data_IF_652370448702
#
_entry.id   IF_652370448702
#
_cell.length_a   1.000
_cell.length_b   1.000
_cell.length_c   1.000
_cell.angle_alpha   90.00
_cell.angle_beta   90.00
_cell.angle_gamma   90.00
#
_symmetry.space_group_name_H-M   'P 1'
#
loop_
_entity.id
_entity.type
_entity.pdbx_description
1 polymer ?
#
# COMPACT_ATOMS: atom_id res chain seq x y z
N UNK A 1 13.19 10.62 42.45
CA UNK A 1 12.50 11.46 41.10
C UNK A 1 13.74 11.32 39.85
N UNK A 2 14.90 11.66 39.90
CA UNK A 2 15.65 10.86 39.27
C UNK A 2 15.39 9.72 38.24
N UNK A 3 14.83 8.31 38.85
CA UNK A 3 14.36 7.38 38.79
C UNK A 3 12.88 7.07 37.51
N UNK A 4 12.28 8.25 37.77
CA UNK A 4 10.99 8.77 37.19
C UNK A 4 11.27 9.31 35.79
N UNK A 5 12.36 10.43 36.29
CA UNK A 5 12.24 10.84 34.89
C UNK A 5 13.12 10.52 33.48
N UNK A 6 14.14 8.76 33.86
CA UNK A 6 14.88 8.22 33.35
C UNK A 6 13.46 6.90 32.29
N UNK A 7 12.13 7.20 33.13
CA UNK A 7 11.71 5.79 33.04
C UNK A 7 10.81 6.60 31.64
N UNK A 8 10.69 8.07 32.07
CA UNK A 8 9.38 8.88 30.65
C UNK A 8 10.05 8.92 29.56
N UNK A 9 11.78 9.49 29.55
CA UNK A 9 12.71 9.53 28.27
C UNK A 9 13.03 8.12 27.91
N UNK A 10 13.52 6.63 28.77
CA UNK A 10 13.05 5.70 28.17
C UNK A 10 11.36 5.32 27.15
N UNK A 11 10.52 5.58 27.86
CA UNK A 11 9.04 5.32 27.25
C UNK A 11 9.02 6.29 26.06
N UNK A 12 9.70 7.65 26.03
CA UNK A 12 9.44 8.47 24.62
C UNK A 12 10.13 8.22 23.72
N UNK A 13 11.69 7.88 24.00
CA UNK A 13 12.52 6.80 23.33
C UNK A 13 11.85 5.80 22.35
N UNK A 14 10.88 4.81 23.23
CA UNK A 14 10.37 3.71 22.43
C UNK A 14 9.15 3.74 21.95
N UNK A 15 8.59 4.73 21.97
CA UNK A 15 7.45 5.00 21.21
C UNK A 15 8.08 6.00 19.82
N UNK A 16 8.47 6.92 19.98
CA UNK A 16 9.20 7.84 19.10
C UNK A 16 9.99 6.46 17.72
N UNK A 17 10.64 5.30 18.50
CA UNK A 17 11.46 4.40 17.75
C UNK A 17 10.01 3.71 17.16
N UNK A 18 9.06 3.24 17.81
CA UNK A 18 7.82 2.47 17.40
C UNK A 18 7.35 3.42 16.07
N UNK A 19 6.86 4.60 16.03
CA UNK A 19 6.39 5.67 14.93
C UNK A 19 7.46 5.30 13.88
N UNK A 20 8.65 5.77 14.02
CA UNK A 20 9.70 6.04 12.73
C UNK A 20 9.47 3.96 12.15
N UNK A 21 9.64 3.43 12.96
CA UNK A 21 9.69 1.89 12.07
C UNK A 21 8.34 2.13 11.39
N UNK A 22 7.17 2.15 12.10
CA UNK A 22 5.80 2.18 11.52
C UNK A 22 5.63 2.68 10.17
N UNK A 23 6.28 4.31 10.19
CA UNK A 23 6.36 4.40 9.00
C UNK A 23 7.09 3.93 7.83
N UNK A 24 8.03 3.53 8.17
CA UNK A 24 9.50 2.98 7.47
C UNK A 24 8.95 1.52 6.59
N UNK A 25 7.90 1.12 7.55
CA UNK A 25 7.55 -0.40 7.12
C UNK A 25 5.83 -0.42 5.79
N UNK A 26 5.49 0.31 6.08
CA UNK A 26 4.46 0.79 5.74
C UNK A 26 4.63 1.47 4.23
N UNK A 27 5.49 2.35 3.99
CA UNK A 27 6.28 2.81 2.82
C UNK A 27 6.58 1.82 2.18
N UNK A 28 7.51 0.20 2.82
CA UNK A 28 8.30 -0.69 2.39
C UNK A 28 7.19 -1.40 1.81
N UNK A 29 6.06 -1.71 2.30
CA UNK A 29 4.92 -2.92 1.48
C UNK A 29 4.66 -1.87 0.74
N UNK A 30 3.91 -0.66 0.52
CA UNK A 30 3.39 -0.34 -0.61
C UNK A 30 4.36 0.21 -1.71
N UNK A 31 5.66 0.35 -1.36
CA UNK A 31 6.61 0.54 -2.66
C UNK A 31 6.96 -1.25 -3.16
N UNK A 32 6.96 -1.58 -2.16
CA UNK A 32 6.88 -3.06 -3.00
C UNK A 32 5.69 -3.77 -3.41
N UNK A 33 4.92 -3.14 -3.63
CA UNK A 33 3.57 -3.70 -3.88
C UNK A 33 3.47 -3.00 -4.85
N UNK A 34 3.73 -1.34 -5.33
CA UNK A 34 3.71 -0.49 -6.45
C UNK A 34 4.61 -1.06 -7.63
N UNK A 35 5.78 -1.67 -7.18
CA UNK A 35 6.88 -2.48 -8.50
C UNK A 35 5.67 -3.58 -8.76
N UNK A 36 4.88 -4.59 -8.21
CA UNK A 36 4.13 -5.43 -8.46
C UNK A 36 3.29 -5.19 -9.61
N UNK A 37 2.60 -3.70 -9.20
CA UNK A 37 1.40 -3.18 -10.08
C UNK A 37 2.59 -2.79 -10.99
N UNK A 38 3.57 -2.20 -10.47
CA UNK A 38 3.78 -1.41 -12.44
C UNK A 38 4.72 -2.72 -13.29
N UNK A 39 4.97 -3.49 -12.79
CA UNK A 39 5.18 -4.95 -13.48
C UNK A 39 3.71 -5.32 -14.42
N UNK A 40 2.86 -5.34 -13.77
CA UNK A 40 1.70 -6.33 -14.55
C UNK A 40 1.39 -5.14 -15.51
N UNK A 41 1.16 -3.56 -15.11
CA UNK A 41 1.12 -2.39 -15.85
C UNK A 41 2.20 -2.97 -17.38
N UNK A 42 2.72 -2.91 -17.27
CA UNK A 42 4.20 -3.04 -18.26
C UNK A 42 4.08 -4.32 -19.13
N UNK A 43 3.44 -4.99 -18.68
CA UNK A 43 3.05 -6.24 -19.12
C UNK A 43 2.02 -6.19 -20.15
N UNK A 44 0.98 -5.09 -19.25
CA UNK A 44 -0.54 -4.99 -20.06
C UNK A 44 -0.32 -3.87 -20.92
N UNK A 45 0.60 -3.10 -21.04
CA UNK A 45 0.88 -2.12 -22.11
C UNK A 45 1.66 -3.01 -23.65
N UNK A 46 1.96 -4.17 -22.86
CA UNK A 46 3.04 -5.03 -24.31
C UNK A 46 1.52 -5.78 -24.74
N UNK A 47 0.06 -5.82 -24.41
CA UNK A 47 -0.60 -6.90 -24.90
C UNK A 47 -0.07 -8.40 -24.34
N UNK A 48 0.65 -8.59 -23.25
CA UNK A 48 0.91 -9.58 -22.52
C UNK A 48 0.48 -10.07 -21.18
N UNK A 49 -0.29 -9.44 -20.61
CA UNK A 49 -0.91 -9.65 -19.56
C UNK A 49 -2.02 -10.28 -19.42
N UNK A 50 -2.51 -11.28 -18.66
CA UNK A 50 -4.00 -12.35 -18.39
C UNK A 50 -4.29 -11.78 -17.13
N UNK A 51 -5.29 -12.25 -17.15
CA UNK A 51 -6.13 -12.29 -15.87
C UNK A 51 -4.92 -12.75 -14.48
N UNK A 52 -5.35 -13.96 -15.16
CA UNK A 52 -3.97 -14.84 -13.88
C UNK A 52 -3.10 -13.54 -13.77
N UNK A 53 -2.32 -12.96 -14.32
CA UNK A 53 -1.21 -12.19 -13.70
C UNK A 53 -1.80 -10.87 -12.49
N UNK A 54 -2.95 -10.26 -12.96
CA UNK A 54 -3.53 -9.64 -12.31
C UNK A 54 -4.21 -10.63 -10.98
N UNK A 55 -4.87 -11.42 -11.04
CA UNK A 55 -4.94 -12.58 -9.88
C UNK A 55 -3.85 -13.11 -8.56
N UNK A 56 -2.76 -13.03 -9.50
CA UNK A 56 -1.41 -13.08 -8.84
C UNK A 56 -1.07 -11.73 -7.75
N UNK A 57 -0.98 -10.71 -8.77
CA UNK A 57 -1.27 -9.20 -7.66
C UNK A 57 -1.79 -9.04 -6.98
N UNK A 58 -3.30 -9.44 -6.92
CA UNK A 58 -4.12 -9.54 -5.88
C UNK A 58 -4.23 -10.02 -4.90
N UNK A 59 -3.55 -11.79 -5.26
CA UNK A 59 -3.19 -12.97 -3.99
C UNK A 59 -1.89 -12.14 -2.84
N UNK A 60 -1.52 -11.70 -3.64
CA UNK A 60 0.33 -10.72 -3.37
C UNK A 60 -0.58 -9.65 -2.47
N UNK A 61 -1.40 -8.70 -2.49
CA UNK A 61 -1.66 -7.65 -2.32
C UNK A 61 -2.59 -7.78 -0.60
N UNK A 62 -3.10 -9.33 -0.87
CA UNK A 62 -4.38 -10.09 -0.07
C UNK A 62 -3.22 -10.13 1.12
N UNK A 63 -2.07 -10.62 1.45
CA UNK A 63 -1.30 -10.70 2.24
C UNK A 63 -0.54 -9.60 2.77
N UNK A 64 -0.36 -8.82 2.33
CA UNK A 64 -0.16 -7.48 2.91
C UNK A 64 -1.10 -6.88 3.06
N UNK A 65 -2.35 -6.81 3.10
CA UNK A 65 -3.28 -6.25 3.58
C UNK A 65 -3.47 -6.69 5.02
N UNK A 66 -3.47 -7.61 5.24
CA UNK A 66 -3.67 -8.51 6.60
C UNK A 66 -2.86 -8.23 7.49
N UNK A 67 -1.42 -7.55 6.67
CA UNK A 67 -0.75 -7.26 7.92
C UNK A 67 -0.71 -5.30 8.41
N UNK A 68 -1.24 -4.79 7.17
CA UNK A 68 -1.28 -3.38 7.09
C UNK A 68 -2.94 -3.09 7.57
N UNK A 69 -3.85 -3.44 7.60
CA UNK A 69 -4.92 -3.25 7.98
C UNK A 69 -5.08 -2.92 9.51
N UNK A 70 -3.59 -2.96 10.53
CA UNK A 70 -3.32 -1.95 12.06
C UNK A 70 -3.44 -1.36 11.86
N UNK A 71 -2.38 -0.45 10.68
CA UNK A 71 -1.96 0.60 10.34
C UNK A 71 -2.25 1.47 9.63
N UNK A 72 -3.43 1.05 8.94
CA UNK A 72 -4.20 2.05 7.36
C UNK A 72 -5.61 1.83 8.07
N UNK A 73 -6.49 3.05 7.72
CA UNK A 73 -7.78 3.10 7.63
C UNK A 73 -8.48 1.87 6.68
N UNK A 74 -9.43 1.49 6.70
CA UNK A 74 -9.80 0.29 6.25
C UNK A 74 -10.91 1.02 4.66
N UNK A 75 -10.62 2.39 4.88
CA UNK A 75 -11.11 2.76 3.25
C UNK A 75 -10.30 2.54 2.37
N UNK A 76 -9.55 3.45 2.51
CA UNK A 76 -7.96 2.99 1.65
C UNK A 76 -7.60 1.95 1.45
N UNK A 77 -7.85 1.15 2.03
CA UNK A 77 -7.31 -0.36 1.30
C UNK A 77 -8.65 -1.03 0.82
N UNK A 78 -9.95 -0.74 1.08
CA UNK A 78 -11.07 -1.44 0.46
C UNK A 78 -10.76 -0.70 -1.25
N UNK A 79 -10.76 0.45 -1.25
CA UNK A 79 -10.24 1.27 -2.67
C UNK A 79 -9.16 0.77 -3.64
N UNK A 80 -8.05 -0.05 -2.96
CA UNK A 80 -7.36 -0.53 -3.54
C UNK A 80 -7.78 -2.04 -4.07
N UNK A 81 -8.14 -2.97 -2.85
CA UNK A 81 -9.35 -3.93 -3.52
C UNK A 81 -10.37 -3.96 -4.27
N UNK A 82 -11.22 -2.56 -4.57
CA UNK A 82 -12.13 -2.75 -5.25
C UNK A 82 -11.48 -1.98 -6.83
N UNK A 83 -10.78 -1.40 -6.87
CA UNK A 83 -9.82 -1.06 -8.38
C UNK A 83 -9.03 -2.36 -8.93
N UNK A 84 -8.35 -3.62 -7.96
CA UNK A 84 -7.75 -4.33 -8.59
C UNK A 84 -8.69 -5.23 -8.81
N UNK A 85 -10.00 -5.55 -8.45
CA UNK A 85 -10.89 -6.67 -8.38
C UNK A 85 -11.80 -6.08 -10.01
N UNK A 86 -12.03 -4.80 -9.88
CA UNK A 86 -12.20 -4.34 -11.34
C UNK A 86 -11.24 -4.59 -12.36
N UNK A 87 -9.54 -4.07 -11.95
CA UNK A 87 -9.00 -4.71 -12.89
C UNK A 87 -8.84 -6.29 -13.56
N UNK A 88 -8.92 -7.00 -12.85
CA UNK A 88 -9.36 -8.51 -12.98
C UNK A 88 -10.18 -8.31 -13.99
N UNK A 89 -11.47 -7.96 -13.48
CA UNK A 89 -12.73 -7.67 -14.48
C UNK A 89 -12.47 -7.56 -15.68
N UNK A 90 -11.59 -6.75 -15.53
CA UNK A 90 -11.68 -5.60 -17.18
C UNK A 90 -10.56 -6.93 -17.71
N UNK A 91 -9.84 -7.33 -17.19
CA UNK A 91 -9.19 -8.20 -18.32
C UNK A 91 -9.98 -9.92 -18.60
N UNK A 92 -10.89 -10.01 -17.90
CA UNK A 92 -11.60 -11.18 -18.33
C UNK A 92 -12.50 -10.81 -19.23
N UNK A 93 -12.89 -9.87 -19.32
CA UNK A 93 -14.30 -9.02 -20.29
C UNK A 93 -12.86 -8.26 -21.97
N UNK A 94 -12.22 -8.77 -21.69
CA UNK A 94 -11.14 -8.26 -22.56
C UNK A 94 -11.05 -6.63 -23.24
N UNK A 95 -10.95 -6.58 -22.37
CA UNK A 95 -11.03 -4.53 -22.12
C UNK A 95 -9.65 -4.13 -21.59
N UNK A 96 -8.41 -4.14 -22.32
CA UNK A 96 -7.35 -3.48 -21.35
C UNK A 96 -6.90 -2.50 -21.07
N UNK A 97 -7.60 -1.17 -21.98
CA UNK A 97 -7.18 0.25 -21.80
C UNK A 97 -7.82 0.16 -20.33
N UNK A 98 -9.20 -0.60 -20.25
CA UNK A 98 -9.78 0.28 -18.70
C UNK A 98 -9.01 -0.65 -17.62
N UNK A 99 -8.33 -2.03 -17.86
CA UNK A 99 -7.73 -2.62 -16.85
C UNK A 99 -6.70 -1.86 -16.52
N UNK A 100 -5.87 -1.29 -17.64
CA UNK A 100 -4.72 -0.59 -17.43
C UNK A 100 -5.05 0.59 -16.29
N UNK A 101 -6.01 1.81 -16.46
CA UNK A 101 -6.14 2.65 -16.37
C UNK A 101 -7.05 2.50 -14.53
N UNK A 102 -7.37 0.97 -14.47
CA UNK A 102 -7.84 0.61 -12.75
C UNK A 102 -6.33 0.50 -12.53
N UNK A 103 -5.05 -0.10 -13.45
CA UNK A 103 -4.14 -0.45 -12.18
C UNK A 103 -3.15 0.74 -12.43
N UNK A 104 -2.91 1.81 -12.74
CA UNK A 104 -2.80 3.09 -12.99
C UNK A 104 -3.35 3.94 -11.60
N UNK A 105 -4.56 3.74 -11.36
CA UNK A 105 -5.16 4.21 -9.81
C UNK A 105 -4.58 3.53 -8.89
N UNK A 106 -4.13 2.51 -8.95
CA UNK A 106 -3.70 1.62 -7.69
C UNK A 106 -2.38 2.15 -7.45
N UNK A 107 -1.45 1.61 -8.67
CA UNK A 107 -0.08 2.53 -8.57
C UNK A 107 -0.23 3.87 -7.93
N UNK A 108 -1.05 4.83 -8.09
CA UNK A 108 -0.83 6.21 -7.33
C UNK A 108 -0.86 6.37 -6.26
N UNK A 109 -1.89 5.14 -6.01
CA UNK A 109 -2.56 5.21 -4.75
C UNK A 109 -1.62 4.19 -3.80
N UNK A 110 -0.61 3.56 -4.35
CA UNK A 110 0.24 3.09 -3.61
C UNK A 110 1.71 3.95 -3.19
N UNK A 111 1.96 5.62 -3.97
CA UNK A 111 2.56 6.75 -4.36
C UNK A 111 2.02 7.63 -3.15
N UNK A 112 0.99 7.67 -3.08
CA UNK A 112 0.18 8.62 -2.26
C UNK A 112 -0.10 8.32 -0.74
N UNK A 113 -0.55 7.20 -0.52
CA UNK A 113 -0.87 6.42 0.62
C UNK A 113 0.43 6.55 1.39
N UNK A 114 1.32 6.20 1.06
CA UNK A 114 2.13 6.41 2.85
C UNK A 114 2.61 7.44 2.59
N UNK A 115 2.94 8.57 2.20
CA UNK A 115 3.08 10.25 2.69
C UNK A 115 1.85 10.56 3.68
N UNK A 116 1.25 9.87 3.76
CA UNK A 116 -0.58 10.53 4.50
C UNK A 116 -0.07 9.79 5.83
N UNK A 117 0.22 9.13 5.94
CA UNK A 117 0.81 8.35 7.40
C UNK A 117 1.89 7.98 8.24
N UNK A 118 2.98 9.19 7.19
CA UNK A 118 4.52 9.31 7.53
C UNK A 118 4.43 10.57 8.79
N UNK A 119 4.95 10.32 9.91
CA UNK A 119 5.24 11.31 11.21
C UNK A 119 5.75 12.94 10.01
N UNK A 120 4.93 13.40 9.41
CA UNK A 120 4.94 14.86 9.28
C UNK A 120 4.48 15.83 9.86
N UNK A 121 4.93 17.28 10.21
CA UNK A 121 4.53 18.21 11.25
C UNK A 121 3.07 18.65 11.03
N UNK A 122 2.75 18.66 9.66
CA UNK A 122 1.40 18.96 9.63
C UNK A 122 0.42 17.39 9.91
N UNK A 123 0.81 16.62 9.97
CA UNK A 123 0.08 15.26 10.45
C UNK A 123 -0.15 15.05 12.39
N UNK A 124 0.62 16.52 12.73
CA UNK A 124 1.10 16.31 14.23
C UNK A 124 0.04 17.30 14.89
N UNK A 125 -0.74 17.88 14.13
CA UNK A 125 -1.64 19.23 14.96
C UNK A 125 -3.15 18.70 14.34
#
# INVERSE_FOLDING_TARGET
>A
MVKSLVSILVAGLLLLSAAVFEGIYVKQQFSAFGEEVSALIQKAEGEQAAAGDAEAVYASWEKRRDELHIWIPHNDISRIDDYLSESIRCFEEEQPTLALTKLEIVLRLCETLPSTYLVSLPNLF
#
